data_IF_879963448980
#
_entry.id   IF_879963448980
#
_cell.length_a   1.000
_cell.length_b   1.000
_cell.length_c   1.000
_cell.angle_alpha   90.00
_cell.angle_beta   90.00
_cell.angle_gamma   90.00
#
_symmetry.space_group_name_H-M   'P 1'
#
loop_
_entity.id
_entity.type
_entity.pdbx_description
1 polymer ?
#
# COMPACT_ATOMS: atom_id res chain seq x y z
N UNK A 1 -18.12 25.02 56.96
CA UNK A 1 -17.63 25.28 55.72
C UNK A 1 -18.31 24.80 54.74
N UNK A 2 -19.40 24.71 54.58
CA UNK A 2 -20.60 24.09 53.39
C UNK A 2 -20.96 25.35 52.41
N UNK A 3 -20.68 26.17 52.87
CA UNK A 3 -21.39 27.82 51.96
C UNK A 3 -20.31 28.12 50.62
N UNK A 4 -18.33 27.85 50.79
CA UNK A 4 -17.63 28.19 50.37
C UNK A 4 -18.05 27.36 48.72
N UNK A 5 -18.12 26.18 48.80
CA UNK A 5 -17.78 25.48 47.50
C UNK A 5 -19.38 25.48 46.86
N UNK A 6 -20.64 26.14 47.19
CA UNK A 6 -21.78 26.17 46.45
C UNK A 6 -21.56 27.68 45.44
N UNK A 7 -21.04 28.57 46.29
CA UNK A 7 -20.82 29.93 45.83
C UNK A 7 -19.86 29.83 44.07
N UNK A 8 -18.64 29.10 44.18
CA UNK A 8 -18.02 28.63 43.04
C UNK A 8 -18.82 27.80 41.82
N UNK A 9 -19.51 26.82 42.23
CA UNK A 9 -20.34 26.21 41.11
C UNK A 9 -20.98 27.12 40.46
N UNK A 10 -21.87 28.29 41.03
CA UNK A 10 -22.82 29.26 40.77
C UNK A 10 -22.05 30.33 39.91
N UNK A 11 -21.14 30.57 40.23
CA UNK A 11 -19.61 31.41 39.09
C UNK A 11 -19.32 30.67 38.17
N UNK A 12 -19.38 29.51 38.46
CA UNK A 12 -19.35 28.44 36.78
C UNK A 12 -20.29 28.84 35.85
N UNK A 13 -21.66 28.43 36.74
CA UNK A 13 -22.76 28.45 35.31
C UNK A 13 -22.88 29.58 34.93
N UNK A 14 -22.76 30.83 35.98
CA UNK A 14 -23.25 32.46 35.09
C UNK A 14 -22.27 32.48 34.00
N UNK A 15 -20.89 31.96 34.15
CA UNK A 15 -19.69 32.32 33.04
C UNK A 15 -20.43 31.71 31.83
N UNK A 16 -21.10 30.40 31.66
CA UNK A 16 -21.60 29.87 30.51
C UNK A 16 -22.07 29.96 29.11
N UNK A 17 -23.15 31.17 29.58
CA UNK A 17 -24.49 31.83 29.12
C UNK A 17 -24.12 33.47 28.66
N UNK A 18 -23.00 33.48 28.25
CA UNK A 18 -22.93 34.97 27.57
C UNK A 18 -23.54 34.52 25.77
N UNK A 19 -23.94 35.11 25.64
CA UNK A 19 -24.80 35.06 24.20
C UNK A 19 -23.83 36.00 23.39
N UNK A 20 -22.91 35.94 22.49
CA UNK A 20 -22.14 36.09 21.62
C UNK A 20 -22.77 36.63 20.63
N UNK A 21 -23.68 37.42 20.93
CA UNK A 21 -24.82 38.25 19.38
C UNK A 21 -23.90 39.22 18.99
N UNK A 22 -22.74 39.51 18.39
CA UNK A 22 -22.19 40.71 17.92
C UNK A 22 -20.77 40.51 16.67
N UNK A 23 -22.13 40.40 15.51
CA UNK A 23 -21.73 40.30 14.19
C UNK A 23 -20.42 41.78 14.07
N UNK A 24 -19.84 42.09 14.40
CA UNK A 24 -18.85 43.49 13.75
C UNK A 24 -19.26 42.55 12.36
N UNK A 25 -19.22 44.02 11.06
CA UNK A 25 -19.34 44.01 9.94
C UNK A 25 -17.81 43.71 9.21
N UNK A 26 -17.53 42.36 9.32
CA UNK A 26 -16.65 42.04 7.89
C UNK A 26 -17.12 41.60 7.38
N UNK A 27 -17.07 42.00 6.04
CA UNK A 27 -17.72 42.19 4.43
C UNK A 27 -18.27 41.06 4.02
N UNK A 28 -18.85 40.54 3.04
CA UNK A 28 -19.48 39.62 2.92
C UNK A 28 -18.79 38.90 1.82
N UNK A 29 -18.38 37.75 2.83
CA UNK A 29 -17.88 36.59 2.90
C UNK A 29 -18.62 35.52 1.61
N UNK A 30 -17.83 35.58 0.28
CA UNK A 30 -18.93 34.26 -0.61
C UNK A 30 -19.14 33.53 -0.05
N UNK A 31 -20.69 33.27 -0.34
CA UNK A 31 -21.55 32.11 0.05
C UNK A 31 -20.88 30.66 0.25
N UNK A 32 -20.93 29.74 1.08
CA UNK A 32 -20.47 28.64 0.62
C UNK A 32 -21.55 27.38 -0.25
N UNK A 33 -20.60 27.57 -1.56
CA UNK A 33 -21.21 26.73 -2.00
C UNK A 33 -21.45 24.99 -1.83
N UNK A 34 -22.54 24.50 -1.30
CA UNK A 34 -22.35 22.84 -1.41
C UNK A 34 -21.58 22.74 -2.52
N UNK A 35 -20.60 22.12 -1.44
CA UNK A 35 -19.38 21.44 -2.23
C UNK A 35 -20.66 19.98 -1.86
N UNK A 36 -20.98 19.54 -3.57
CA UNK A 36 -21.70 18.71 -3.61
C UNK A 36 -20.54 17.10 -3.00
N UNK A 37 -21.01 16.35 -2.24
CA UNK A 37 -20.10 15.53 -1.70
C UNK A 37 -19.21 15.12 -2.59
N UNK A 38 -17.71 15.88 -2.55
CA UNK A 38 -16.81 14.84 -3.33
C UNK A 38 -16.52 13.16 -2.77
N UNK A 39 -17.67 12.58 -3.62
CA UNK A 39 -17.55 11.33 -4.02
C UNK A 39 -15.95 10.91 -3.56
N UNK A 40 -15.82 10.70 -2.83
CA UNK A 40 -14.29 10.04 -2.49
C UNK A 40 -14.21 8.39 -3.07
N UNK A 41 -14.18 8.80 -4.52
CA UNK A 41 -13.44 7.52 -5.46
C UNK A 41 -12.86 6.26 -5.10
N UNK A 42 -13.31 5.78 -4.15
CA UNK A 42 -12.59 4.90 -3.70
C UNK A 42 -11.63 4.44 -4.52
N UNK A 43 -10.12 4.88 -3.85
CA UNK A 43 -9.05 4.83 -5.06
C UNK A 43 -8.93 3.45 -5.54
N UNK A 44 -9.27 4.11 -6.94
CA UNK A 44 -9.52 2.88 -8.25
C UNK A 44 -8.11 2.05 -8.18
N UNK A 45 -8.37 0.87 -8.31
CA UNK A 45 -6.75 0.18 -7.56
C UNK A 45 -6.44 -0.26 -9.62
N UNK A 46 -6.10 0.99 -10.04
CA UNK A 46 -6.01 0.54 -11.10
C UNK A 46 -4.87 0.71 -11.65
N UNK A 47 -4.14 0.10 -12.06
CA UNK A 47 -2.37 0.37 -12.24
C UNK A 47 -2.29 1.31 -13.24
N UNK A 48 -2.06 2.20 -13.27
CA UNK A 48 -1.80 3.54 -14.55
C UNK A 48 -0.38 4.05 -14.59
N UNK A 49 0.51 3.47 -13.26
CA UNK A 49 2.06 3.78 -13.62
C UNK A 49 3.25 2.60 -12.68
N UNK A 50 4.41 2.88 -13.44
CA UNK A 50 5.61 2.25 -12.98
C UNK A 50 5.38 1.72 -11.60
N UNK A 51 5.34 3.05 -10.81
CA UNK A 51 5.69 2.77 -9.43
C UNK A 51 4.49 1.90 -8.50
N UNK A 52 3.25 2.34 -9.39
CA UNK A 52 1.75 1.12 -9.01
C UNK A 52 1.48 0.16 -9.58
N UNK A 53 1.88 -0.98 -10.51
CA UNK A 53 2.79 -1.89 -10.71
C UNK A 53 3.85 -2.79 -9.62
N UNK A 54 5.01 -2.15 -9.79
CA UNK A 54 6.27 -2.89 -8.37
C UNK A 54 5.14 -2.96 -7.14
N UNK A 55 4.24 -2.01 -6.97
CA UNK A 55 3.62 -2.05 -5.83
C UNK A 55 3.09 -3.13 -5.48
N UNK A 56 1.98 -3.30 -6.78
CA UNK A 56 0.95 -4.03 -6.79
C UNK A 56 1.71 -5.84 -6.72
N UNK A 57 3.14 -5.82 -7.35
CA UNK A 57 3.93 -7.17 -7.10
C UNK A 57 4.05 -7.15 -5.64
N UNK A 58 4.60 -6.26 -4.74
CA UNK A 58 5.12 -6.05 -3.34
C UNK A 58 3.38 -6.98 -2.80
N UNK A 59 2.47 -5.78 -2.72
CA UNK A 59 1.27 -6.20 -2.14
C UNK A 59 1.03 -7.70 -2.64
N UNK A 60 1.28 -8.32 -4.01
CA UNK A 60 0.89 -9.82 -4.24
C UNK A 60 1.63 -10.77 -3.69
N UNK A 61 3.18 -10.12 -3.40
CA UNK A 61 3.63 -11.65 -2.75
C UNK A 61 4.14 -11.52 -1.15
N UNK A 62 3.39 -10.27 -0.38
CA UNK A 62 3.13 -9.99 0.79
C UNK A 62 1.81 -10.76 1.15
N UNK A 63 0.79 -10.72 0.34
CA UNK A 63 -0.25 -11.64 0.31
C UNK A 63 -0.07 -12.67 0.25
N UNK A 64 1.24 -13.80 -0.11
CA UNK A 64 1.35 -15.38 -0.07
C UNK A 64 2.46 -15.58 0.94
N UNK A 65 2.52 -14.31 1.81
CA UNK A 65 3.63 -14.63 2.97
C UNK A 65 2.72 -14.47 4.08
N UNK A 66 1.83 -15.50 4.44
CA UNK A 66 1.11 -15.76 5.77
C UNK A 66 1.94 -16.50 7.18
N UNK A 67 2.73 -16.97 7.09
CA UNK A 67 3.87 -17.32 8.04
C UNK A 67 4.71 -16.48 8.41
N UNK A 68 5.72 -16.20 9.57
CA UNK A 68 6.47 -15.84 9.63
C UNK A 68 7.86 -16.15 8.81
N UNK A 69 7.99 -17.20 8.59
CA UNK A 69 9.11 -17.82 7.58
C UNK A 69 9.15 -17.27 6.62
N UNK A 70 7.73 -17.37 5.64
CA UNK A 70 7.32 -16.53 4.60
C UNK A 70 7.80 -15.15 4.49
N UNK A 71 7.38 -14.76 5.84
CA UNK A 71 7.59 -12.70 5.59
C UNK A 71 9.13 -12.85 5.32
N UNK A 72 10.02 -13.82 6.85
CA UNK A 72 11.39 -13.69 6.30
C UNK A 72 12.18 -13.64 5.09
N UNK A 73 11.63 -14.70 4.80
CA UNK A 73 11.61 -15.28 2.92
C UNK A 73 11.65 -13.74 1.91
N UNK A 74 10.84 -13.54 2.20
CA UNK A 74 10.18 -12.25 1.55
C UNK A 74 11.16 -11.05 1.63
N UNK A 75 11.27 -10.51 3.18
CA UNK A 75 12.37 -9.40 3.78
C UNK A 75 13.93 -9.69 2.60
N UNK A 76 14.27 -10.98 2.93
CA UNK A 76 16.03 -11.47 2.42
C UNK A 76 15.16 -11.22 0.88
N UNK A 77 14.68 -11.59 0.14
CA UNK A 77 14.79 -11.35 -1.08
C UNK A 77 14.08 -9.75 -1.60
N UNK A 78 13.52 -9.01 -0.92
CA UNK A 78 13.24 -7.73 -1.04
C UNK A 78 14.63 -6.84 -0.84
N UNK A 79 15.47 -7.20 -0.02
CA UNK A 79 16.77 -6.46 0.77
C UNK A 79 17.93 -7.01 -0.28
N UNK A 80 17.87 -8.64 -1.24
CA UNK A 80 18.95 -9.02 -1.91
C UNK A 80 18.54 -8.04 -3.49
N UNK A 81 17.52 -7.94 -3.36
CA UNK A 81 16.84 -7.58 -4.77
C UNK A 81 16.58 -5.84 -4.91
N UNK A 82 17.22 -5.07 -4.88
CA UNK A 82 16.62 -3.80 -5.37
C UNK A 82 16.11 -3.06 -6.20
N UNK A 83 17.01 -3.64 -7.42
CA UNK A 83 16.81 -3.21 -8.62
C UNK A 83 15.45 -3.70 -9.53
N UNK A 84 14.37 -3.31 -9.33
CA UNK A 84 12.84 -3.68 -9.80
C UNK A 84 12.46 -2.45 -11.05
N UNK A 85 11.71 -2.71 -11.76
CA UNK A 85 11.17 -2.11 -12.99
C UNK A 85 10.49 -2.20 -13.52
N UNK A 86 9.42 -1.20 -14.20
CA UNK A 86 8.37 -2.14 -14.81
C UNK A 86 8.04 -1.38 -15.89
N UNK A 87 8.07 -1.85 -17.18
CA UNK A 87 7.02 -1.64 -18.64
C UNK A 87 6.19 -1.45 -18.84
N UNK A 88 4.95 -1.08 -19.61
CA UNK A 88 4.12 -1.37 -20.29
C UNK A 88 4.15 -1.54 -21.30
N UNK A 89 3.36 -2.76 -21.53
CA UNK A 89 3.43 -3.45 -22.85
C UNK A 89 1.87 -3.64 -23.46
N UNK A 90 1.88 -2.85 -24.88
CA UNK A 90 0.04 -2.75 -25.36
C UNK A 90 -0.06 -4.06 -25.67
N UNK A 91 -1.14 -4.77 -26.18
CA UNK A 91 -1.62 -5.67 -26.80
C UNK A 91 -2.62 -5.19 -28.32
N UNK A 92 -2.46 -5.83 -29.37
CA UNK A 92 -3.10 -6.01 -30.54
C UNK A 92 -4.88 -5.30 -30.37
N UNK A 93 -5.44 -5.50 -29.48
CA UNK A 93 -6.58 -5.84 -28.70
C UNK A 93 -6.92 -4.03 -28.26
N UNK A 94 -5.50 -3.38 -28.04
CA UNK A 94 -5.49 -1.94 -26.92
C UNK A 94 -5.70 -2.33 -25.46
N UNK A 95 -5.45 -3.37 -25.46
CA UNK A 95 -4.84 -3.87 -23.39
C UNK A 95 -3.30 -3.65 -23.23
N UNK A 96 -3.52 -3.02 -22.06
CA UNK A 96 -2.27 -2.93 -21.78
C UNK A 96 -1.74 -3.51 -20.40
N UNK A 97 -0.54 -3.80 -20.44
CA UNK A 97 -0.13 -4.56 -19.10
C UNK A 97 1.85 -4.16 -18.58
N UNK A 98 1.75 -4.32 -17.39
CA UNK A 98 2.91 -3.64 -16.72
C UNK A 98 3.56 -5.34 -16.55
N UNK A 99 4.74 -5.40 -17.39
CA UNK A 99 5.89 -6.36 -16.92
C UNK A 99 7.21 -5.77 -15.79
N UNK A 100 6.79 -6.45 -14.87
CA UNK A 100 7.72 -6.01 -13.28
C UNK A 100 9.00 -6.70 -13.25
N UNK A 101 9.76 -6.54 -13.33
CA UNK A 101 11.11 -7.03 -13.36
C UNK A 101 12.47 -6.83 -12.08
N UNK A 102 12.94 -7.59 -11.95
CA UNK A 102 13.90 -7.74 -10.80
C UNK A 102 14.87 -7.94 -11.84
N UNK A 103 16.18 -7.50 -11.56
CA UNK A 103 17.26 -7.89 -12.44
C UNK A 103 18.78 -7.51 -11.69
N UNK A 104 18.57 -8.14 -11.06
CA UNK A 104 20.45 -8.14 -10.57
C UNK A 104 21.45 -8.87 -10.99
N UNK A 105 21.78 -8.79 -12.54
CA UNK A 105 22.43 -9.47 -13.59
C UNK A 105 23.32 -9.04 -13.48
N UNK A 106 23.24 -7.71 -13.03
CA UNK A 106 24.85 -6.65 -13.25
C UNK A 106 25.99 -6.84 -12.27
N UNK A 107 25.34 -7.59 -11.04
CA UNK A 107 26.07 -8.38 -9.59
C UNK A 107 27.11 -9.17 -9.92
N UNK A 108 28.52 -9.06 -9.97
CA UNK A 108 29.55 -9.90 -10.67
C UNK A 108 29.70 -11.06 -9.59
N UNK A 109 29.16 -11.24 -8.09
CA UNK A 109 29.58 -11.89 -7.47
C UNK A 109 28.30 -12.37 -6.65
N UNK A 110 27.06 -12.86 -7.07
CA UNK A 110 26.23 -13.28 -6.34
C UNK A 110 26.02 -13.95 -5.41
N UNK A 111 25.72 -14.02 -4.16
CA UNK A 111 26.01 -14.85 -3.35
C UNK A 111 24.36 -15.03 -2.83
N UNK A 112 23.34 -14.79 -2.88
CA UNK A 112 22.17 -14.82 -3.10
C UNK A 112 21.53 -16.37 -3.58
N UNK A 113 20.42 -16.58 -3.59
CA UNK A 113 19.44 -17.72 -4.15
C UNK A 113 20.16 -17.64 -5.61
N UNK A 114 20.29 -18.60 -6.46
CA UNK A 114 20.23 -17.84 -8.15
C UNK A 114 19.10 -17.10 -8.74
N UNK A 115 17.80 -18.19 -8.60
CA UNK A 115 16.79 -17.55 -9.49
C UNK A 115 15.90 -16.13 -8.48
N UNK A 116 16.30 -15.56 -7.64
CA UNK A 116 16.27 -14.49 -6.93
C UNK A 116 17.16 -13.68 -8.00
N UNK A 117 17.74 -13.53 -8.80
CA UNK A 117 18.56 -12.75 -9.10
C UNK A 117 18.10 -11.98 -10.28
N UNK A 118 17.20 -12.93 -10.77
CA UNK A 118 16.32 -12.24 -12.22
C UNK A 118 15.26 -12.95 -12.06
N UNK A 119 13.94 -12.23 -11.80
CA UNK A 119 12.29 -12.67 -11.79
C UNK A 119 11.53 -11.67 -12.08
N UNK A 120 10.24 -11.86 -12.90
CA UNK A 120 9.07 -10.89 -13.59
C UNK A 120 7.86 -11.31 -13.25
N UNK A 121 6.78 -10.20 -13.18
CA UNK A 121 5.22 -10.12 -13.14
C UNK A 121 4.69 -9.90 -14.22
N UNK A 122 3.57 -10.43 -14.37
CA UNK A 122 2.56 -9.26 -15.14
C UNK A 122 1.69 -8.70 -14.39
N UNK A 123 1.90 -7.49 -14.68
CA UNK A 123 0.49 -6.78 -13.16
C UNK A 123 -0.87 -6.46 -14.33
N UNK A 124 -1.76 -6.73 -14.36
CA UNK A 124 -3.20 -6.21 -15.29
C UNK A 124 -3.32 -4.69 -14.80
N UNK A 125 -4.20 -4.39 -15.46
CA UNK A 125 -4.80 -2.80 -15.24
C UNK A 125 -5.80 -2.99 -13.89
N UNK A 126 -6.59 -4.22 -13.74
CA UNK A 126 -7.29 -4.46 -12.64
C UNK A 126 -6.39 -5.01 -10.57
N UNK A 127 -5.17 -5.24 -11.45
CA UNK A 127 -4.23 -5.35 -10.05
C UNK A 127 -4.18 -6.55 -9.76
N UNK A 128 -4.35 -7.80 -10.84
CA UNK A 128 -4.30 -9.06 -10.49
C UNK A 128 -2.63 -8.89 -10.90
N UNK A 129 -2.07 -9.75 -10.53
CA UNK A 129 -0.57 -10.30 -10.68
C UNK A 129 -0.18 -11.73 -11.05
N UNK A 130 0.49 -12.26 -12.12
CA UNK A 130 0.64 -13.45 -12.65
C UNK A 130 2.28 -13.37 -12.53
N UNK A 131 3.14 -14.64 -12.22
CA UNK A 131 4.17 -14.77 -12.30
C UNK A 131 4.60 -15.11 -13.90
N UNK A 132 5.37 -14.27 -14.53
CA UNK A 132 6.48 -14.78 -15.89
C UNK A 132 7.02 -15.34 -16.18
N UNK A 133 6.61 -15.96 -16.97
CA UNK A 133 7.96 -17.23 -17.45
C UNK A 133 9.04 -17.08 -18.01
N UNK A 134 8.95 -15.38 -18.62
CA UNK A 134 10.33 -15.13 -19.15
C UNK A 134 11.84 -15.47 -18.87
N UNK A 135 11.56 -15.09 -17.78
CA UNK A 135 13.08 -15.46 -16.91
C UNK A 135 13.16 -16.63 -16.40
N UNK A 136 13.36 -17.56 -17.08
CA UNK A 136 13.08 -19.12 -16.66
C UNK A 136 12.53 -19.38 -15.46
N UNK A 137 11.03 -19.03 -15.27
CA UNK A 137 10.25 -19.16 -14.44
C UNK A 137 10.59 -19.28 -12.96
N UNK A 138 11.48 -18.27 -13.08
CA UNK A 138 11.98 -17.75 -11.54
C UNK A 138 10.73 -16.98 -10.43
N UNK A 139 10.04 -16.10 -11.12
CA UNK A 139 9.23 -15.94 -10.52
C UNK A 139 7.95 -16.41 -9.96
N UNK A 140 8.05 -17.59 -10.25
CA UNK A 140 6.71 -18.77 -9.81
C UNK A 140 7.31 -19.65 -9.19
N UNK A 141 8.90 -19.71 -9.20
CA UNK A 141 9.90 -20.79 -8.16
C UNK A 141 9.91 -19.55 -6.65
N UNK A 142 9.62 -18.31 -7.03
CA UNK A 142 9.78 -17.41 -5.07
C UNK A 142 8.12 -17.41 -5.04
N UNK A 143 7.18 -17.59 -5.56
CA UNK A 143 6.08 -17.51 -5.15
C UNK A 143 5.63 -18.85 -4.55
N UNK A 144 5.54 -19.88 -5.47
CA UNK A 144 5.80 -21.82 -4.74
C UNK A 144 6.83 -21.71 -3.54
N UNK A 145 8.19 -21.02 -3.36
CA UNK A 145 8.33 -21.01 -1.74
C UNK A 145 7.75 -20.31 -0.81
N UNK A 146 7.28 -19.42 -1.29
CA UNK A 146 6.34 -18.05 -0.33
C UNK A 146 5.06 -19.14 0.40
N UNK A 147 4.57 -19.60 -0.74
CA UNK A 147 3.28 -20.76 -0.95
C UNK A 147 3.42 -21.50 0.31
N UNK A 148 4.57 -22.49 0.25
CA UNK A 148 5.61 -23.66 0.36
C UNK A 148 5.43 -23.47 1.77
N UNK A 149 6.46 -22.19 2.63
CA UNK A 149 6.89 -21.55 3.64
C UNK A 149 5.47 -21.25 4.50
N UNK A 150 4.55 -20.65 4.03
CA UNK A 150 3.49 -20.09 4.52
C UNK A 150 2.45 -21.56 4.98
N UNK A 151 2.55 -22.49 4.28
CA UNK A 151 1.59 -24.05 5.05
C UNK A 151 2.47 -24.20 5.91
N UNK A 152 4.02 -24.43 5.92
CA UNK A 152 4.48 -24.84 7.58
C UNK A 152 4.04 -24.24 8.94
N UNK A 153 3.35 -25.08 9.24
CA UNK A 153 2.87 -24.75 10.64
C UNK A 153 4.02 -24.31 11.38
N UNK A 154 3.80 -23.43 12.10
CA UNK A 154 5.03 -22.82 13.60
C UNK A 154 4.70 -24.50 14.30
N UNK A 155 6.23 -24.70 14.96
CA UNK A 155 6.27 -25.59 15.78
C UNK A 155 5.38 -25.32 17.17
N UNK A 156 4.63 -25.88 17.36
CA UNK A 156 3.69 -25.55 18.53
C UNK A 156 4.27 -25.71 19.72
N UNK A 157 4.87 -24.51 20.22
CA UNK A 157 5.92 -24.41 21.60
C UNK A 157 4.74 -24.94 22.76
#
# INVERSE_FOLDING_TARGET
>A
MRYLKSALFISLIALLLIPISGCEDFGQFPTPQEEKPKQEEMPSTFITSEDRAILAVYEHLLSLAESYEAKKYLAEFSAASDNWSARSELFKDGSSVWYVVVDMSGVEEWQERPYWQQAGWFVYRDGRVIPSNRLQANALRIEADLQELSLQKAPQD
#
